data_IF_410005408584
#
_entry.id   IF_410005408584
#
_cell.length_a   1.000
_cell.length_b   1.000
_cell.length_c   1.000
_cell.angle_alpha   90.00
_cell.angle_beta   90.00
_cell.angle_gamma   90.00
#
_symmetry.space_group_name_H-M   'P 1'
#
loop_
_entity.id
_entity.type
_entity.pdbx_description
1 polymer ?
#
# COMPACT_ATOMS: atom_id res chain seq x y z
N UNK A 1 13.89 -1.79 24.80
CA UNK A 1 13.26 -2.03 23.08
C UNK A 1 14.21 -0.97 22.33
N UNK A 2 14.83 -2.00 20.86
CA UNK A 2 15.14 -1.07 19.80
C UNK A 2 14.78 0.34 19.97
N UNK A 3 15.65 1.56 20.15
CA UNK A 3 14.81 2.62 19.86
C UNK A 3 14.57 2.86 18.60
N UNK A 4 13.24 2.76 18.15
CA UNK A 4 12.81 3.07 16.65
C UNK A 4 13.49 4.35 15.98
N UNK A 5 13.79 4.88 15.51
CA UNK A 5 14.04 6.07 14.90
C UNK A 5 13.15 7.08 14.36
N UNK A 6 12.13 5.97 13.82
CA UNK A 6 10.85 6.60 13.41
C UNK A 6 9.86 7.08 14.60
N UNK A 7 10.07 6.38 15.58
CA UNK A 7 8.84 6.82 17.13
C UNK A 7 9.78 7.73 17.51
N UNK A 8 11.21 8.58 17.61
CA UNK A 8 12.03 9.20 18.30
C UNK A 8 11.14 10.40 17.26
N UNK A 9 11.39 10.51 16.16
CA UNK A 9 11.12 11.23 14.88
C UNK A 9 9.82 11.91 15.37
N UNK A 10 8.36 10.76 15.64
CA UNK A 10 7.02 11.20 15.82
C UNK A 10 7.18 12.35 17.32
N UNK A 11 8.18 11.68 18.29
CA UNK A 11 8.48 12.33 19.45
C UNK A 11 8.62 13.48 19.65
N UNK A 12 9.80 14.27 19.02
CA UNK A 12 9.97 15.21 18.47
C UNK A 12 8.80 16.56 17.81
N UNK A 13 7.71 15.77 17.62
CA UNK A 13 6.58 16.53 17.20
C UNK A 13 5.29 16.47 18.14
N UNK A 14 5.95 16.17 19.34
CA UNK A 14 4.72 15.61 20.36
C UNK A 14 4.04 14.35 19.74
N UNK A 15 4.11 14.06 19.28
CA UNK A 15 3.46 12.51 18.75
C UNK A 15 3.37 11.25 19.14
N UNK A 16 2.74 11.05 20.16
CA UNK A 16 3.02 9.19 20.74
C UNK A 16 2.36 8.28 19.80
N UNK A 17 3.06 7.56 18.92
CA UNK A 17 3.25 6.32 18.37
C UNK A 17 2.39 4.90 19.43
N UNK A 18 1.16 4.66 18.82
CA UNK A 18 0.79 3.64 20.04
C UNK A 18 0.55 2.39 18.94
N UNK A 19 1.30 1.46 18.84
CA UNK A 19 0.62 0.06 18.09
C UNK A 19 -0.33 -0.77 19.13
N UNK A 20 -1.71 -0.47 18.00
CA UNK A 20 -3.30 -1.00 18.52
C UNK A 20 -2.99 -2.34 18.51
N UNK A 21 -2.14 -2.96 17.67
CA UNK A 21 -2.49 -4.35 17.37
C UNK A 21 -1.42 -5.03 16.30
N UNK A 22 -0.78 -6.42 16.41
CA UNK A 22 -0.27 -7.12 15.60
C UNK A 22 -0.63 -8.60 15.06
N UNK A 23 -0.05 -8.74 13.85
CA UNK A 23 -0.49 -9.94 13.15
C UNK A 23 0.53 -10.79 13.23
N UNK A 24 0.46 -11.74 13.11
CA UNK A 24 1.37 -13.07 13.01
C UNK A 24 2.04 -13.62 11.28
N UNK A 25 0.93 -13.38 10.72
CA UNK A 25 1.23 -13.59 9.00
C UNK A 25 -0.01 -12.32 8.30
N UNK A 26 -0.14 -12.93 6.98
CA UNK A 26 -0.78 -11.84 6.24
C UNK A 26 -2.22 -12.62 6.31
N UNK A 27 -2.55 -13.51 6.84
CA UNK A 27 -3.71 -14.19 7.07
C UNK A 27 -4.37 -13.55 8.31
N UNK A 28 -4.02 -13.39 9.24
CA UNK A 28 -4.57 -13.01 10.13
C UNK A 28 -4.72 -11.43 10.49
N UNK A 29 -3.93 -10.40 9.91
CA UNK A 29 -3.74 -9.11 9.34
C UNK A 29 -4.84 -8.76 8.57
N UNK A 30 -5.20 -9.55 7.46
CA UNK A 30 -6.07 -9.43 6.85
C UNK A 30 -7.34 -9.45 7.51
N UNK A 31 -7.25 -10.63 8.59
CA UNK A 31 -8.54 -10.80 9.32
C UNK A 31 -9.07 -9.90 10.35
N UNK A 32 -7.92 -9.14 10.87
CA UNK A 32 -7.79 -8.21 11.88
C UNK A 32 -8.68 -6.88 11.01
N UNK A 33 -7.56 -6.32 9.66
CA UNK A 33 -8.39 -5.52 9.33
C UNK A 33 -10.12 -6.05 9.08
N UNK A 34 -10.51 -6.83 8.45
CA UNK A 34 -11.78 -6.83 8.29
C UNK A 34 -12.27 -6.77 9.57
N UNK A 35 -12.06 -7.37 10.71
CA UNK A 35 -12.66 -6.89 11.93
C UNK A 35 -13.40 -5.48 12.49
N UNK A 36 -11.77 -4.80 12.08
CA UNK A 36 -11.87 -3.41 12.36
C UNK A 36 -12.49 -2.79 11.27
N UNK A 37 -12.47 -2.99 10.25
CA UNK A 37 -13.87 -2.19 9.25
C UNK A 37 -14.78 -2.63 9.73
N UNK A 38 -15.58 -3.78 9.70
CA UNK A 38 -17.32 -4.39 10.10
C UNK A 38 -17.20 -3.66 11.56
N UNK A 39 -16.29 -3.42 12.28
CA UNK A 39 -16.50 -2.57 13.90
C UNK A 39 -16.60 -1.18 14.01
N UNK A 40 -16.24 -0.73 12.55
CA UNK A 40 -16.08 0.83 12.71
C UNK A 40 -14.63 1.38 14.03
N UNK A 41 -13.80 0.51 13.76
CA UNK A 41 -12.59 0.55 15.01
C UNK A 41 -11.36 0.46 14.70
N UNK A 42 -11.31 1.21 13.13
CA UNK A 42 -10.12 1.17 12.61
C UNK A 42 -9.70 2.33 13.42
N UNK A 43 -7.68 1.77 13.35
CA UNK A 43 -6.98 2.71 13.74
C UNK A 43 -6.51 3.77 13.13
N UNK A 44 -5.94 4.82 13.92
CA UNK A 44 -5.90 6.40 12.71
C UNK A 44 -5.10 6.05 11.68
N UNK A 45 -4.35 5.42 12.03
CA UNK A 45 -3.84 5.03 10.67
C UNK A 45 -3.11 3.00 10.47
N UNK A 46 -3.26 2.36 8.87
CA UNK A 46 -3.63 1.71 8.88
C UNK A 46 -3.48 0.95 7.60
N UNK A 47 -2.63 -0.03 7.51
CA UNK A 47 -1.93 -0.24 5.90
C UNK A 47 -3.63 -1.66 5.46
N UNK A 48 -3.86 -0.69 4.01
CA UNK A 48 -4.77 -1.73 3.58
C UNK A 48 -4.24 -2.63 2.82
N UNK A 49 -4.76 -4.51 3.00
CA UNK A 49 -4.14 -5.56 2.37
C UNK A 49 -4.31 -5.23 1.06
N UNK A 50 -5.13 -4.92 0.58
CA UNK A 50 -5.70 -4.63 -0.91
C UNK A 50 -6.71 -4.19 -1.12
N UNK A 51 -6.86 -2.96 -2.37
CA UNK A 51 -7.83 -2.58 -3.09
C UNK A 51 -9.54 -2.77 -2.23
N UNK A 52 -9.51 -3.84 -2.68
CA UNK A 52 -10.91 -4.50 -1.83
C UNK A 52 -11.10 -3.80 -0.36
N UNK A 53 -10.15 -3.68 0.82
CA UNK A 53 -10.10 -3.48 1.90
C UNK A 53 -10.28 -1.80 2.06
N UNK A 54 -9.86 -1.04 1.60
CA UNK A 54 -9.96 -0.23 1.03
C UNK A 54 -10.98 0.23 0.66
N UNK A 55 -11.96 -0.18 -0.12
CA UNK A 55 -12.99 0.35 -0.84
C UNK A 55 -14.23 -0.08 0.28
N UNK A 56 -14.30 -0.71 0.88
CA UNK A 56 -15.00 -1.27 2.25
C UNK A 56 -14.71 -0.18 3.44
N UNK A 57 -13.70 -0.02 3.40
CA UNK A 57 -13.04 1.25 4.80
C UNK A 57 -13.89 2.33 4.04
N UNK A 58 -14.05 2.66 2.72
CA UNK A 58 -14.22 3.95 2.15
C UNK A 58 -15.43 4.31 2.64
N UNK A 59 -16.28 2.84 1.82
CA UNK A 59 -18.07 3.04 1.40
C UNK A 59 -18.75 2.94 3.17
N UNK A 60 -17.99 2.56 3.77
CA UNK A 60 -18.05 2.37 5.53
C UNK A 60 -18.06 4.05 5.75
N UNK A 61 -17.63 4.68 5.76
CA UNK A 61 -17.85 6.56 6.02
C UNK A 61 -16.34 6.14 6.99
N UNK A 62 -15.51 5.87 6.68
CA UNK A 62 -14.33 5.36 8.17
C UNK A 62 -12.80 5.89 7.53
N UNK A 63 -12.74 6.57 6.28
CA UNK A 63 -11.79 7.52 5.94
C UNK A 63 -11.96 8.64 6.13
N UNK A 64 -10.88 9.42 5.97
CA UNK A 64 -10.89 10.77 5.07
C UNK A 64 -10.57 11.38 3.82
N UNK A 65 -10.75 12.11 3.79
CA UNK A 65 -10.03 12.92 2.23
C UNK A 65 -9.47 13.01 2.94
N UNK A 66 -7.75 12.60 1.63
CA UNK A 66 -6.16 13.02 2.20
C UNK A 66 -6.04 14.36 1.17
N UNK A 67 -6.30 14.63 0.29
CA UNK A 67 -6.19 15.64 -0.65
C UNK A 67 -5.74 16.90 -0.22
N UNK A 68 -6.45 17.52 0.66
CA UNK A 68 -5.42 18.75 1.47
C UNK A 68 -4.42 18.72 1.76
N UNK A 69 -4.40 17.52 2.69
CA UNK A 69 -3.41 17.24 3.53
C UNK A 69 -2.28 16.87 2.56
N UNK A 70 -2.44 15.81 1.58
CA UNK A 70 -1.24 15.85 0.25
C UNK A 70 -0.91 16.48 -0.26
N UNK A 71 -1.87 17.88 -1.22
CA UNK A 71 -1.13 19.13 -1.67
C UNK A 71 -0.24 19.76 -0.62
N UNK A 72 -0.74 19.75 0.78
CA UNK A 72 -0.16 20.97 1.29
C UNK A 72 0.81 20.15 1.99
N UNK A 73 0.90 19.05 2.31
CA UNK A 73 2.14 18.74 3.47
C UNK A 73 3.29 17.30 2.71
N UNK A 74 2.60 16.99 1.60
CA UNK A 74 3.54 15.95 0.84
C UNK A 74 4.91 16.22 0.58
N UNK A 75 5.93 16.24 0.90
CA UNK A 75 6.98 16.52 -0.12
C UNK A 75 7.01 16.10 -1.44
N UNK A 76 8.17 17.24 -2.05
CA UNK A 76 7.87 17.33 -3.43
C UNK A 76 9.05 16.27 -3.75
N UNK A 77 9.65 15.24 -3.18
CA UNK A 77 10.27 13.87 -3.63
C UNK A 77 8.84 12.81 -3.85
N UNK A 78 8.27 13.08 -2.77
CA UNK A 78 6.45 12.33 -2.85
C UNK A 78 5.84 12.11 -4.12
N UNK A 79 5.47 13.57 -4.36
CA UNK A 79 4.94 14.03 -5.23
C UNK A 79 5.29 13.57 -7.16
N UNK A 80 6.76 13.85 -7.04
CA UNK A 80 7.61 13.20 -7.72
C UNK A 80 7.16 11.96 -8.05
N UNK A 81 7.27 10.77 -7.04
CA UNK A 81 7.49 9.65 -6.98
C UNK A 81 5.99 9.51 -7.84
N UNK A 82 4.64 10.04 -7.10
CA UNK A 82 3.69 9.49 -7.44
C UNK A 82 3.33 10.45 -8.78
N UNK A 83 3.63 11.13 -9.28
CA UNK A 83 3.86 11.63 -10.89
C UNK A 83 4.32 10.68 -11.86
N UNK A 84 4.70 10.25 -11.66
CA UNK A 84 5.52 9.09 -12.61
C UNK A 84 5.03 7.54 -13.12
N UNK A 85 3.76 7.71 -11.85
CA UNK A 85 2.65 6.64 -12.16
C UNK A 85 1.66 7.16 -13.09
N UNK A 86 2.42 7.84 -13.87
CA UNK A 86 0.56 8.92 -14.82
C UNK A 86 -0.71 8.90 -13.94
N UNK A 87 -0.86 9.13 -13.07
CA UNK A 87 -1.97 9.21 -12.52
C UNK A 87 -2.43 7.95 -12.00
N UNK A 88 -2.31 6.51 -12.22
CA UNK A 88 -1.89 5.23 -11.64
C UNK A 88 -2.28 5.04 -10.10
N UNK A 89 -1.29 5.69 -9.36
CA UNK A 89 -1.35 5.87 -8.03
C UNK A 89 -2.27 6.45 -7.85
N UNK A 90 -2.93 7.69 -7.49
CA UNK A 90 -3.66 8.21 -7.57
C UNK A 90 -5.26 7.72 -7.63
N UNK A 91 -5.41 7.26 -8.65
CA UNK A 91 -6.58 6.60 -9.10
C UNK A 91 -6.83 5.36 -8.09
N UNK A 92 -5.82 4.31 -7.76
CA UNK A 92 -5.81 3.18 -7.15
C UNK A 92 -6.05 3.78 -5.71
N UNK A 93 -5.85 5.08 -5.15
CA UNK A 93 -6.36 5.21 -3.59
C UNK A 93 -7.48 5.79 -3.76
N UNK A 94 -8.07 6.31 -4.82
CA UNK A 94 -9.26 7.33 -4.38
C UNK A 94 -10.30 5.97 -4.98
N UNK A 95 -11.64 5.93 -4.01
CA UNK A 95 -12.63 5.33 -4.33
C UNK A 95 -13.80 6.47 -4.08
N UNK A 96 -15.18 6.35 -5.07
CA UNK A 96 -16.08 7.26 -5.19
C UNK A 96 -15.91 8.70 -5.22
N UNK A 97 -14.62 9.15 -5.76
CA UNK A 97 -14.27 10.42 -5.98
C UNK A 97 -13.47 11.27 -4.91
N UNK A 98 -13.22 10.24 -3.77
CA UNK A 98 -12.60 10.79 -2.53
C UNK A 98 -10.88 10.34 -2.83
N UNK A 99 -10.05 10.91 -2.43
CA UNK A 99 -8.60 10.15 -2.57
C UNK A 99 -8.35 10.05 -0.86
N UNK A 100 -8.73 9.05 -0.68
CA UNK A 100 -8.84 8.06 0.88
C UNK A 100 -7.62 7.31 1.52
N UNK A 101 -6.40 7.11 0.66
CA UNK A 101 -5.08 6.38 0.96
C UNK A 101 -4.15 7.04 0.32
N UNK A 102 -2.90 7.23 1.01
CA UNK A 102 -1.78 7.36 0.24
C UNK A 102 -1.03 5.81 -0.61
N UNK A 103 -1.16 6.38 -1.32
CA UNK A 103 -0.45 5.33 -2.60
C UNK A 103 1.33 4.16 -2.36
N UNK A 104 1.33 3.17 -2.32
CA UNK A 104 2.91 2.78 -1.66
C UNK A 104 3.52 2.46 -3.32
N UNK A 105 4.27 3.27 -3.62
CA UNK A 105 4.67 2.89 -5.40
C UNK A 105 6.10 2.15 -5.05
N UNK A 106 6.01 1.17 -5.94
CA UNK A 106 7.67 0.53 -5.73
C UNK A 106 8.10 0.74 -6.51
N UNK A 107 9.26 0.06 -7.05
CA UNK A 107 10.19 0.73 -8.04
C UNK A 107 9.84 0.20 -9.45
N UNK A 108 10.40 0.16 -10.00
CA UNK A 108 9.72 -0.29 -11.42
C UNK A 108 10.25 -1.97 -11.45
N UNK A 109 11.18 -2.60 -11.27
CA UNK A 109 11.65 -3.81 -11.34
C UNK A 109 11.01 -4.49 -10.38
N UNK A 110 9.95 -4.08 -9.17
CA UNK A 110 9.07 -4.43 -8.86
C UNK A 110 7.89 -5.62 -9.04
N UNK A 111 7.91 -6.90 -9.61
CA UNK A 111 7.15 -7.46 -10.33
C UNK A 111 7.30 -7.71 -11.49
N UNK A 112 8.59 -7.91 -12.12
CA UNK A 112 9.36 -8.51 -13.16
C UNK A 112 9.22 -9.58 -13.19
N UNK A 113 8.71 -10.32 -13.92
CA UNK A 113 8.64 -12.07 -13.71
C UNK A 113 9.65 -12.01 -15.07
N UNK A 114 10.62 -13.61 -14.41
CA UNK A 114 11.55 -13.51 -15.29
C UNK A 114 10.68 -14.88 -16.43
N UNK A 115 10.99 -15.88 -17.32
CA UNK A 115 10.05 -16.68 -17.94
C UNK A 115 11.59 -18.00 -18.09
N UNK A 116 11.65 -18.50 -17.12
CA UNK A 116 13.02 -19.84 -17.72
C UNK A 116 12.52 -20.51 -18.33
N UNK A 117 12.75 -21.14 -19.39
CA UNK A 117 12.64 -21.81 -20.55
C UNK A 117 13.93 -22.50 -20.51
N UNK A 118 13.69 -24.21 -20.51
CA UNK A 118 14.71 -24.69 -20.41
C UNK A 118 14.87 -25.81 -21.96
N UNK A 119 16.37 -25.32 -22.59
CA UNK A 119 16.54 -25.48 -23.60
C UNK A 119 16.69 -26.78 -24.58
N UNK A 120 16.91 -27.78 -23.81
CA UNK A 120 16.84 -29.15 -24.02
C UNK A 120 15.14 -29.47 -24.67
N UNK A 121 14.79 -29.22 -23.71
CA UNK A 121 13.18 -29.43 -23.99
C UNK A 121 12.83 -28.53 -25.10
N UNK A 122 13.09 -27.42 -25.25
CA UNK A 122 12.75 -26.76 -26.60
C UNK A 122 13.35 -27.38 -27.93
N UNK A 123 14.39 -28.01 -27.80
CA UNK A 123 15.41 -28.72 -29.12
C UNK A 123 14.84 -29.85 -29.08
N UNK A 124 14.01 -30.72 -27.82
CA UNK A 124 13.28 -32.30 -28.37
C UNK A 124 11.87 -31.99 -28.94
N UNK A 125 11.39 -30.63 -28.60
CA UNK A 125 9.93 -30.51 -29.39
C UNK A 125 10.20 -29.45 -30.73
N UNK A 126 11.63 -29.09 -31.10
CA UNK A 126 11.46 -28.48 -32.72
C UNK A 126 10.78 -27.20 -31.92
N UNK A 127 11.09 -26.74 -30.85
CA UNK A 127 10.33 -25.22 -30.72
C UNK A 127 11.35 -24.09 -30.46
N UNK A 128 10.85 -22.97 -31.06
CA UNK A 128 12.25 -21.83 -30.79
C UNK A 128 12.05 -21.53 -29.41
N UNK A 129 12.70 -20.86 -29.11
CA UNK A 129 12.30 -19.97 -28.10
C UNK A 129 11.57 -18.88 -28.12
N UNK A 130 10.69 -18.38 -27.36
CA UNK A 130 8.83 -17.67 -27.88
C UNK A 130 10.23 -16.24 -27.46
N UNK A 131 9.73 -15.27 -28.39
CA UNK A 131 9.87 -13.93 -28.68
C UNK A 131 8.82 -12.88 -27.36
#
# INVERSE_FOLDING_TARGET
PPTNLIFEHFRFYNIKVVCDWTAGNTADFQQKVSLAIASASLPDAVIAPTRNYLVQAARADLLADLWPEFNQYASKQVKEIIETTEGRAINNATVDGTFCALPNVSVDTDGVYLYFIRQDWLDKLGLEVPK
#
